data_IF_852842307764
#
_entry.id   IF_852842307764
#
_cell.length_a   1.000
_cell.length_b   1.000
_cell.length_c   1.000
_cell.angle_alpha   90.00
_cell.angle_beta   90.00
_cell.angle_gamma   90.00
#
_symmetry.space_group_name_H-M   'P 1'
#
loop_
_entity.id
_entity.type
_entity.pdbx_description
1 polymer ?
#
# COMPACT_ATOMS: atom_id res chain seq x y z
N UNK A 1 -32.22 -19.66 -16.67
CA UNK A 1 -33.66 -20.34 -16.57
C UNK A 1 -33.87 -20.45 -14.82
N UNK A 2 -34.77 -20.15 -13.98
CA UNK A 2 -35.25 -19.44 -12.88
C UNK A 2 -35.97 -20.84 -12.23
N UNK A 3 -35.92 -22.04 -12.44
CA UNK A 3 -36.40 -22.86 -12.04
C UNK A 3 -36.29 -22.99 -10.37
N UNK A 4 -37.87 -22.29 -9.47
CA UNK A 4 -37.88 -22.44 -8.30
C UNK A 4 -37.82 -23.70 -7.86
N UNK A 5 -37.86 -24.94 -8.40
CA UNK A 5 -37.55 -26.43 -8.06
C UNK A 5 -36.16 -26.77 -7.97
N UNK A 6 -35.38 -26.16 -8.20
CA UNK A 6 -33.66 -26.00 -7.76
C UNK A 6 -33.63 -26.08 -6.48
N UNK A 7 -34.55 -24.95 -5.95
CA UNK A 7 -34.59 -24.42 -4.26
C UNK A 7 -34.53 -25.27 -3.30
N UNK A 8 -35.40 -26.84 -3.39
CA UNK A 8 -35.06 -27.75 -2.87
C UNK A 8 -34.59 -29.41 -3.05
N UNK A 9 -33.63 -29.12 -4.22
CA UNK A 9 -33.42 -30.47 -5.09
C UNK A 9 -31.94 -30.54 -5.10
N UNK A 10 -31.39 -31.54 -4.62
CA UNK A 10 -30.03 -32.36 -4.30
C UNK A 10 -29.15 -32.30 -5.61
N UNK A 11 -27.61 -32.38 -5.87
CA UNK A 11 -26.99 -32.81 -6.78
C UNK A 11 -27.44 -33.88 -7.18
N UNK A 12 -27.98 -34.64 -6.60
CA UNK A 12 -28.74 -36.20 -7.45
C UNK A 12 -29.66 -36.20 -8.08
N UNK A 13 -30.55 -35.63 -7.48
CA UNK A 13 -32.01 -35.03 -8.12
C UNK A 13 -31.63 -34.41 -10.33
N UNK A 14 -30.16 -33.73 -9.43
CA UNK A 14 -29.90 -33.28 -11.08
C UNK A 14 -29.42 -33.85 -12.15
N UNK A 15 -28.40 -34.75 -11.64
CA UNK A 15 -27.49 -35.60 -12.30
C UNK A 15 -28.54 -36.71 -12.62
N UNK A 16 -29.46 -36.61 -12.58
CA UNK A 16 -30.68 -37.63 -12.98
C UNK A 16 -31.34 -36.82 -14.54
N UNK A 17 -30.87 -35.58 -14.84
CA UNK A 17 -32.04 -34.57 -15.62
C UNK A 17 -31.47 -34.81 -16.81
N UNK A 18 -31.50 -34.23 -18.13
CA UNK A 18 -31.34 -34.30 -19.34
C UNK A 18 -29.91 -33.49 -19.61
N UNK A 19 -28.79 -34.16 -20.26
CA UNK A 19 -27.79 -33.00 -20.81
C UNK A 19 -27.73 -32.21 -20.91
N UNK A 20 -29.33 -31.80 -21.21
CA UNK A 20 -28.94 -29.83 -21.63
C UNK A 20 -29.44 -28.92 -20.33
N UNK A 21 -29.44 -29.69 -19.44
CA UNK A 21 -30.03 -29.23 -18.24
C UNK A 21 -28.88 -29.12 -17.39
N UNK A 22 -27.92 -30.29 -17.74
CA UNK A 22 -26.63 -30.34 -16.96
C UNK A 22 -25.04 -29.95 -17.61
N UNK A 23 -25.74 -29.36 -18.58
CA UNK A 23 -24.83 -28.28 -19.55
C UNK A 23 -24.69 -27.15 -18.76
N UNK A 24 -25.86 -26.47 -18.35
CA UNK A 24 -26.58 -25.53 -17.60
C UNK A 24 -25.78 -24.78 -16.61
N UNK A 25 -25.09 -26.32 -15.84
CA UNK A 25 -24.42 -26.05 -14.39
C UNK A 25 -22.99 -25.08 -14.95
N UNK A 26 -22.48 -25.34 -15.84
CA UNK A 26 -21.20 -24.73 -16.13
C UNK A 26 -21.48 -23.25 -16.44
N UNK A 27 -22.41 -22.91 -16.89
CA UNK A 27 -22.77 -21.13 -16.62
C UNK A 27 -23.27 -20.94 -15.54
N UNK A 28 -23.77 -21.58 -14.50
CA UNK A 28 -25.06 -21.33 -13.02
C UNK A 28 -24.04 -21.85 -11.78
N UNK A 29 -22.83 -21.44 -11.69
CA UNK A 29 -22.01 -22.33 -10.85
C UNK A 29 -22.84 -21.52 -9.28
N UNK A 30 -23.58 -21.00 -8.80
CA UNK A 30 -24.16 -20.35 -8.10
C UNK A 30 -25.12 -21.65 -7.81
N UNK A 31 -25.92 -21.96 -8.16
CA UNK A 31 -26.98 -23.14 -8.66
C UNK A 31 -26.09 -24.38 -8.48
N UNK A 32 -24.55 -24.87 -8.63
CA UNK A 32 -24.07 -26.13 -8.24
C UNK A 32 -24.05 -25.99 -6.85
N UNK A 33 -23.53 -25.10 -6.12
CA UNK A 33 -23.15 -24.67 -4.54
C UNK A 33 -24.71 -24.49 -4.03
N UNK A 34 -25.39 -24.29 -4.13
CA UNK A 34 -27.22 -24.83 -3.46
C UNK A 34 -27.06 -26.22 -3.64
N UNK A 35 -27.63 -26.93 -5.21
CA UNK A 35 -27.26 -28.20 -5.27
C UNK A 35 -26.66 -29.26 -3.68
N UNK A 36 -25.56 -28.41 -3.91
CA UNK A 36 -24.45 -29.48 -2.77
C UNK A 36 -25.01 -29.18 -1.86
N UNK A 37 -25.25 -27.79 -1.26
CA UNK A 37 -25.97 -27.55 -0.07
C UNK A 37 -26.82 -28.36 0.15
N UNK A 38 -27.83 -28.48 -0.58
CA UNK A 38 -29.26 -29.45 -0.28
C UNK A 38 -28.75 -30.67 0.01
N UNK A 39 -27.65 -31.06 -0.74
CA UNK A 39 -27.14 -32.45 -0.47
C UNK A 39 -26.51 -32.64 0.66
N UNK A 40 -25.87 -31.90 1.46
CA UNK A 40 -25.25 -31.98 2.66
C UNK A 40 -26.52 -31.36 3.95
N UNK A 41 -27.36 -30.67 3.55
CA UNK A 41 -28.26 -31.00 4.69
C UNK A 41 -29.41 -32.10 4.59
N UNK A 42 -29.52 -32.75 3.61
CA UNK A 42 -30.25 -33.94 3.76
C UNK A 42 -29.77 -35.09 4.30
N UNK A 43 -28.12 -35.26 4.30
CA UNK A 43 -27.34 -36.22 4.60
C UNK A 43 -26.67 -35.94 6.18
N UNK A 44 -27.40 -34.81 6.40
CA UNK A 44 -27.32 -34.84 7.92
C UNK A 44 -28.62 -34.70 8.39
N UNK A 45 -29.54 -34.49 7.79
CA UNK A 45 -31.00 -34.71 8.41
C UNK A 45 -31.23 -36.60 8.19
N UNK A 46 -30.52 -37.34 7.45
CA UNK A 46 -31.00 -38.46 7.31
C UNK A 46 -29.96 -38.97 8.67
N UNK A 47 -28.86 -38.97 8.90
CA UNK A 47 -28.19 -39.17 9.91
C UNK A 47 -28.41 -38.64 10.84
N UNK A 48 -29.06 -37.56 11.35
CA UNK A 48 -29.54 -37.32 12.87
C UNK A 48 -30.93 -38.26 12.95
N UNK A 49 -32.05 -37.75 12.23
CA UNK A 49 -33.29 -37.95 12.29
C UNK A 49 -33.60 -38.91 11.31
N UNK A 50 -32.80 -39.75 10.08
CA UNK A 50 -33.33 -41.02 9.76
C UNK A 50 -34.07 -40.67 8.30
N UNK A 51 -34.36 -41.94 7.56
CA UNK A 51 -34.98 -41.41 6.83
C UNK A 51 -36.21 -41.12 6.60
N UNK A 52 -36.75 -40.23 5.61
CA UNK A 52 -38.20 -39.08 5.69
C UNK A 52 -39.41 -40.83 6.02
N UNK A 53 -40.32 -40.41 6.80
CA UNK A 53 -41.45 -40.74 7.82
C UNK A 53 -40.65 -42.27 8.49
N UNK A 54 -39.10 -42.44 8.80
CA UNK A 54 -38.92 -43.55 9.61
C UNK A 54 -38.96 -42.41 10.80
N UNK A 55 -39.17 -43.67 11.98
CA UNK A 55 -39.58 -43.58 13.45
C UNK A 55 -38.32 -44.18 14.40
N UNK A 56 -38.35 -43.38 15.53
CA UNK A 56 -37.21 -43.83 16.67
C UNK A 56 -35.71 -43.50 16.75
N UNK A 57 -35.49 -42.43 15.71
CA UNK A 57 -34.19 -41.99 16.35
C UNK A 57 -34.55 -40.63 17.28
N UNK A 58 -33.43 -40.01 18.21
CA UNK A 58 -33.31 -39.23 18.47
C UNK A 58 -34.17 -38.32 18.36
N UNK A 59 -33.44 -37.47 16.91
CA UNK A 59 -34.10 -36.05 16.57
C UNK A 59 -35.59 -36.43 15.53
N UNK A 60 -36.25 -35.09 15.74
CA UNK A 60 -37.46 -35.48 14.51
C UNK A 60 -36.90 -34.43 13.22
N UNK A 61 -37.16 -34.37 12.34
CA UNK A 61 -37.36 -32.88 11.29
C UNK A 61 -38.60 -32.33 11.90
N UNK A 62 -37.98 -31.02 11.99
CA UNK A 62 -38.99 -30.31 12.19
C UNK A 62 -39.30 -28.42 11.33
N UNK A 63 -39.25 -29.27 9.82
CA UNK A 63 -39.39 -27.99 9.19
C UNK A 63 -38.00 -27.70 8.83
N UNK A 64 -38.15 -26.37 8.05
CA UNK A 64 -37.00 -25.40 7.67
C UNK A 64 -37.23 -24.03 7.81
N UNK A 65 -36.30 -23.20 8.49
CA UNK A 65 -36.35 -22.08 8.17
C UNK A 65 -35.88 -21.27 6.74
N UNK A 66 -35.85 -20.14 6.74
CA UNK A 66 -35.05 -19.20 5.47
C UNK A 66 -34.03 -18.97 6.01
N UNK A 67 -32.92 -18.89 5.75
CA UNK A 67 -31.44 -18.22 5.85
C UNK A 67 -30.84 -18.33 4.54
N UNK A 68 -29.69 -18.08 4.52
CA UNK A 68 -28.85 -17.76 3.30
C UNK A 68 -27.10 -18.37 4.11
N UNK A 69 -26.22 -18.76 2.96
CA UNK A 69 -24.93 -18.91 2.94
C UNK A 69 -24.00 -18.18 2.11
N UNK A 70 -22.62 -18.59 2.09
CA UNK A 70 -22.00 -16.99 1.78
C UNK A 70 -21.54 -18.18 0.24
N UNK A 71 -21.50 -17.80 -0.73
CA UNK A 71 -20.74 -18.32 -1.87
C UNK A 71 -19.82 -17.44 -2.43
N UNK A 72 -18.62 -17.56 -2.03
CA UNK A 72 -17.59 -16.29 -2.33
C UNK A 72 -18.12 -14.54 -2.17
N UNK A 73 -18.20 -14.15 -3.07
CA UNK A 73 -18.13 -12.90 -2.81
C UNK A 73 -19.78 -12.60 -2.12
N UNK A 74 -20.88 -13.53 -2.70
CA UNK A 74 -22.48 -13.22 -2.19
C UNK A 74 -22.98 -14.48 -1.11
N UNK A 75 -24.04 -13.70 -0.77
CA UNK A 75 -25.18 -14.35 -0.13
C UNK A 75 -26.42 -14.71 -0.56
N UNK A 76 -26.46 -16.00 -0.94
CA UNK A 76 -26.82 -17.03 -1.38
C UNK A 76 -28.80 -17.81 -0.76
N UNK A 77 -29.91 -17.08 -0.71
CA UNK A 77 -30.75 -17.28 0.25
C UNK A 77 -30.88 -19.39 0.16
N UNK A 78 -31.07 -19.36 1.46
CA UNK A 78 -31.69 -20.99 1.56
C UNK A 78 -32.32 -21.50 2.45
N UNK A 79 -32.83 -22.39 2.52
CA UNK A 79 -33.68 -23.54 3.35
C UNK A 79 -32.78 -24.53 4.66
N UNK A 80 -33.20 -23.52 5.80
CA UNK A 80 -32.32 -24.16 6.56
C UNK A 80 -33.05 -25.26 7.77
N UNK A 81 -32.56 -26.45 7.19
CA UNK A 81 -33.42 -27.70 8.02
C UNK A 81 -33.64 -27.52 9.74
N UNK A 82 -34.71 -27.75 10.32
CA UNK A 82 -34.55 -27.75 11.96
C UNK A 82 -34.94 -28.86 12.15
N UNK A 83 -34.31 -29.28 13.64
CA UNK A 83 -34.12 -31.07 14.18
C UNK A 83 -35.12 -30.75 15.59
N UNK A 84 -36.00 -31.53 15.65
CA UNK A 84 -36.59 -31.17 16.77
C UNK A 84 -35.85 -32.43 18.16
N UNK A 85 -34.89 -31.92 18.83
CA UNK A 85 -34.31 -33.48 19.67
C UNK A 85 -35.52 -33.42 20.96
N UNK A 86 -35.70 -34.73 21.30
CA UNK A 86 -36.60 -35.14 22.16
C UNK A 86 -36.11 -35.13 23.48
N UNK A 87 -34.99 -35.73 24.12
CA UNK A 87 -33.93 -35.61 24.71
C UNK A 87 -34.24 -34.41 25.59
N UNK A 88 -33.61 -33.35 24.83
CA UNK A 88 -33.43 -31.97 25.36
C UNK A 88 -34.82 -31.03 25.30
N UNK A 89 -35.69 -31.37 24.75
CA UNK A 89 -36.89 -30.94 24.54
C UNK A 89 -36.83 -29.42 23.63
N UNK A 90 -36.02 -29.29 22.77
CA UNK A 90 -35.96 -27.91 22.18
C UNK A 90 -35.72 -28.21 20.74
N UNK A 91 -35.84 -27.33 19.42
CA UNK A 91 -35.31 -27.42 18.19
C UNK A 91 -34.11 -26.45 17.91
N UNK A 92 -33.07 -27.42 17.29
CA UNK A 92 -31.84 -26.98 17.10
C UNK A 92 -31.08 -26.94 15.83
N UNK A 93 -30.64 -25.93 15.31
CA UNK A 93 -30.27 -25.93 13.81
C UNK A 93 -29.23 -26.97 13.21
N UNK A 94 -28.93 -26.76 12.27
CA UNK A 94 -28.01 -28.18 11.19
C UNK A 94 -26.43 -27.28 11.82
N UNK A 95 -25.78 -28.33 12.19
CA UNK A 95 -24.37 -28.02 12.42
C UNK A 95 -24.19 -27.86 11.32
N UNK A 96 -23.91 -28.54 10.21
CA UNK A 96 -23.29 -28.27 9.32
C UNK A 96 -23.66 -26.43 8.33
N UNK A 97 -24.70 -26.01 8.87
CA UNK A 97 -25.36 -25.00 8.29
C UNK A 97 -24.19 -23.89 9.46
N UNK A 98 -23.79 -24.02 10.26
CA UNK A 98 -23.59 -23.65 11.60
C UNK A 98 -22.22 -23.18 10.97
N UNK A 99 -21.69 -24.20 10.26
CA UNK A 99 -19.87 -24.73 10.17
C UNK A 99 -19.74 -23.62 8.69
N UNK A 100 -20.86 -23.73 7.79
CA UNK A 100 -20.69 -22.83 6.33
C UNK A 100 -20.93 -20.96 6.81
N UNK A 101 -21.56 -20.49 7.93
CA UNK A 101 -21.23 -19.49 8.39
C UNK A 101 -20.02 -19.07 8.75
N UNK A 102 -18.93 -19.61 9.78
CA UNK A 102 -17.73 -19.67 9.87
C UNK A 102 -16.84 -19.41 8.60
N UNK A 103 -17.28 -19.92 7.75
CA UNK A 103 -16.01 -19.30 6.13
C UNK A 103 -15.72 -17.93 6.31
N UNK A 104 -14.55 -18.07 6.21
CA UNK A 104 -13.80 -16.52 5.99
C UNK A 104 -14.40 -15.62 4.67
N UNK A 105 -14.94 -14.83 4.49
CA UNK A 105 -14.72 -13.52 3.27
C UNK A 105 -13.66 -13.57 2.87
N UNK A 106 -13.62 -13.83 1.15
CA UNK A 106 -12.27 -13.83 0.68
C UNK A 106 -11.75 -11.77 0.40
N UNK A 107 -11.63 -11.42 1.63
CA UNK A 107 -11.18 -10.16 1.93
C UNK A 107 -9.95 -9.82 1.42
N UNK A 108 -8.76 -10.41 0.66
CA UNK A 108 -7.64 -9.76 -0.06
C UNK A 108 -8.11 -9.54 -1.53
N UNK A 109 -9.59 -10.35 -2.20
CA UNK A 109 -9.94 -9.80 -3.43
C UNK A 109 -10.85 -8.86 -3.17
N UNK A 110 -12.03 -8.54 -2.37
CA UNK A 110 -12.73 -7.34 -1.89
C UNK A 110 -11.26 -6.28 -1.91
N UNK A 111 -10.26 -6.26 -0.77
CA UNK A 111 -9.57 -4.80 -0.85
C UNK A 111 -8.81 -4.86 -2.29
N UNK A 112 -8.25 -5.70 -3.10
CA UNK A 112 -7.50 -5.31 -3.81
C UNK A 112 -8.32 -4.38 -5.41
N UNK A 113 -9.73 -5.18 -5.17
CA UNK A 113 -11.11 -4.22 -6.13
C UNK A 113 -10.98 -2.90 -5.33
N UNK A 114 -11.48 -2.55 -4.20
CA UNK A 114 -11.55 -1.46 -4.15
C UNK A 114 -10.57 -0.47 -3.97
N UNK A 115 -9.09 -1.23 -3.48
CA UNK A 115 -7.78 -0.38 -4.16
C UNK A 115 -7.77 0.05 -5.72
N UNK A 116 -8.18 -0.72 -6.34
CA UNK A 116 -8.43 -0.82 -7.94
C UNK A 116 -9.45 0.50 -8.56
N UNK A 117 -9.77 0.80 -7.27
CA UNK A 117 -11.32 2.27 -7.60
C UNK A 117 -12.37 1.75 -7.86
N UNK A 118 -12.99 0.30 -7.88
CA UNK A 118 -14.01 0.24 -7.32
C UNK A 118 -14.38 0.98 -6.20
N UNK A 119 -15.73 1.83 -6.27
CA UNK A 119 -16.37 2.11 -5.24
C UNK A 119 -16.97 1.04 -4.28
N UNK A 120 -17.21 1.28 -3.38
CA UNK A 120 -18.09 0.43 -2.55
C UNK A 120 -19.36 0.13 -2.79
N UNK A 121 -20.09 1.17 -3.56
CA UNK A 121 -21.64 1.51 -3.94
C UNK A 121 -21.43 0.43 -5.25
N UNK A 122 -20.40 1.12 -6.24
CA UNK A 122 -20.20 0.28 -7.50
C UNK A 122 -19.91 -1.26 -7.21
N UNK A 123 -19.28 -1.76 -6.46
CA UNK A 123 -18.79 -2.99 -6.02
C UNK A 123 -20.28 -3.61 -5.61
N UNK A 124 -21.31 -3.44 -4.66
CA UNK A 124 -22.92 -3.66 -4.59
C UNK A 124 -23.09 -4.03 -5.99
N UNK A 125 -23.27 -2.88 -6.73
CA UNK A 125 -23.80 -2.75 -8.09
C UNK A 125 -23.30 -3.91 -9.31
N UNK A 126 -21.57 -4.14 -9.45
CA UNK A 126 -21.71 -4.78 -10.05
C UNK A 126 -21.08 -6.44 -9.56
N UNK A 127 -21.35 -6.42 -8.50
CA UNK A 127 -21.71 -8.39 -7.86
C UNK A 127 -22.75 -8.61 -8.45
N UNK A 128 -24.02 -7.84 -7.64
CA UNK A 128 -25.50 -7.90 -8.29
C UNK A 128 -25.95 -8.31 -9.39
N UNK A 129 -24.84 -7.44 -10.69
CA UNK A 129 -25.34 -7.81 -11.71
C UNK A 129 -24.39 -8.94 -12.83
N UNK A 130 -23.67 -9.38 -12.13
CA UNK A 130 -22.87 -11.13 -12.14
C UNK A 130 -24.19 -12.18 -11.96
N UNK A 131 -24.38 -11.98 -10.65
CA UNK A 131 -24.92 -12.90 -9.94
C UNK A 131 -26.54 -12.02 -9.57
N UNK A 132 -27.50 -12.50 -9.78
CA UNK A 132 -28.85 -12.68 -9.52
C UNK A 132 -29.28 -12.84 -8.04
N UNK A 133 -28.25 -12.74 -7.27
CA UNK A 133 -28.18 -12.90 -5.69
C UNK A 133 -28.50 -11.63 -5.16
N UNK A 134 -28.33 -12.14 -3.78
CA UNK A 134 -28.09 -10.62 -2.87
C UNK A 134 -26.66 -10.29 -2.77
N UNK A 135 -25.91 -9.59 -3.43
CA UNK A 135 -24.88 -9.35 -3.52
C UNK A 135 -24.55 -8.54 -2.18
N UNK A 136 -22.88 -8.47 -1.80
CA UNK A 136 -22.62 -8.02 -0.57
C UNK A 136 -23.11 -6.54 -0.63
N UNK A 137 -24.00 -6.30 0.72
CA UNK A 137 -24.50 -4.88 1.01
C UNK A 137 -22.99 -3.72 1.12
N UNK A 138 -23.03 -2.73 0.64
CA UNK A 138 -22.02 -1.41 0.90
C UNK A 138 -21.25 -1.41 2.79
N UNK A 139 -22.57 -1.50 3.55
CA UNK A 139 -22.23 -2.02 4.52
C UNK A 139 -21.34 -3.15 5.34
N UNK A 140 -21.54 -4.14 4.43
CA UNK A 140 -21.04 -5.17 4.96
C UNK A 140 -19.21 -4.97 4.24
N UNK A 141 -19.28 -4.47 2.88
CA UNK A 141 -17.89 -4.47 2.11
C UNK A 141 -17.25 -3.33 2.98
N UNK A 142 -17.61 -2.38 3.68
CA UNK A 142 -17.40 -1.25 4.25
C UNK A 142 -16.28 -1.82 5.66
N UNK A 143 -17.08 -2.48 6.26
CA UNK A 143 -17.13 -3.51 7.54
C UNK A 143 -15.60 -3.94 7.36
N UNK A 144 -15.81 -5.20 6.34
CA UNK A 144 -14.56 -5.75 6.03
C UNK A 144 -13.42 -5.11 5.10
N UNK A 145 -13.82 -4.43 4.50
CA UNK A 145 -12.78 -3.17 4.30
C UNK A 145 -11.56 -2.50 5.64
N UNK A 146 -12.34 -1.98 6.71
CA UNK A 146 -12.42 -1.73 7.80
C UNK A 146 -11.05 -2.74 8.16
N UNK A 147 -11.73 -3.76 8.85
CA UNK A 147 -11.14 -4.19 8.99
C UNK A 147 -9.93 -5.06 9.31
N UNK A 148 -9.83 -5.21 7.82
CA UNK A 148 -8.49 -6.05 6.94
C UNK A 148 -7.33 -4.49 6.77
N UNK A 149 -8.03 -3.46 6.34
CA UNK A 149 -7.19 -2.07 6.54
C UNK A 149 -6.52 -2.03 7.96
N UNK A 150 -6.85 -2.12 8.54
CA UNK A 150 -6.47 -1.85 9.63
C UNK A 150 -5.28 -3.12 10.31
N UNK A 151 -5.69 -4.18 10.13
CA UNK A 151 -4.50 -5.29 10.05
C UNK A 151 -3.16 -5.18 8.86
N UNK A 152 -3.40 -4.37 8.26
CA UNK A 152 -2.03 -4.30 7.26
C UNK A 152 -1.64 -2.74 7.85
N UNK A 153 -2.17 -1.78 8.25
CA UNK A 153 -1.80 -0.77 8.46
C UNK A 153 -1.08 -1.28 9.76
N UNK A 154 -1.22 -2.17 11.03
CA UNK A 154 -0.39 -2.53 11.80
C UNK A 154 0.28 -3.58 11.65
N UNK A 155 0.70 -4.08 10.53
CA UNK A 155 2.00 -5.00 9.70
C UNK A 155 2.33 -3.80 9.36
N UNK A 156 2.10 -3.06 8.59
CA UNK A 156 3.29 -1.99 7.85
C UNK A 156 3.59 -1.24 8.94
N UNK A 157 3.14 -0.47 10.39
CA UNK A 157 3.96 0.33 10.94
C UNK A 157 4.83 -0.74 12.15
N UNK A 158 4.28 -1.97 11.75
CA UNK A 158 5.26 -2.88 13.39
C UNK A 158 6.12 -3.71 12.64
N UNK A 159 6.26 -3.37 10.74
CA UNK A 159 7.08 -4.89 10.82
C UNK A 159 8.76 -4.70 10.77
N UNK A 160 9.44 -5.41 10.89
CA UNK A 160 10.56 -5.24 11.19
C UNK A 160 11.67 -5.03 9.86
N UNK A 161 12.53 -4.20 10.02
CA UNK A 161 13.30 -3.67 8.95
C UNK A 161 14.58 -4.02 9.21
N UNK A 162 14.99 -4.63 10.40
CA UNK A 162 16.11 -5.65 10.50
C UNK A 162 16.67 -6.37 9.29
N UNK A 163 15.72 -6.99 8.44
CA UNK A 163 15.95 -7.70 7.71
C UNK A 163 16.52 -7.16 6.18
N UNK A 164 16.35 -6.14 6.58
CA UNK A 164 16.78 -5.29 4.99
C UNK A 164 18.19 -4.54 5.71
N UNK A 165 19.07 -4.23 4.22
CA UNK A 165 20.43 -3.48 4.50
C UNK A 165 20.47 -2.08 3.66
N UNK A 166 20.06 -1.19 3.90
CA UNK A 166 19.66 -0.04 3.45
C UNK A 166 20.69 0.74 2.80
N UNK A 167 20.79 1.24 1.67
CA UNK A 167 21.80 2.35 1.26
C UNK A 167 21.06 3.54 0.83
N UNK A 168 19.98 3.56 0.77
CA UNK A 168 19.55 5.08 0.93
C UNK A 168 18.17 5.31 1.81
N UNK A 169 17.94 6.38 2.08
CA UNK A 169 16.35 7.03 2.93
C UNK A 169 16.08 7.93 1.69
N UNK A 170 14.62 8.13 1.63
CA UNK A 170 14.07 9.45 0.87
C UNK A 170 12.87 9.80 1.50
N UNK A 171 12.85 11.28 1.63
CA UNK A 171 11.87 11.38 2.81
C UNK A 171 11.23 12.95 1.83
N UNK A 172 10.06 12.32 1.31
CA UNK A 172 8.89 13.50 1.13
C UNK A 172 8.01 13.97 1.32
N UNK A 173 7.50 14.57 0.82
CA UNK A 173 6.21 15.58 1.59
C UNK A 173 5.52 15.39 0.38
N UNK A 174 3.96 15.43 0.93
CA UNK A 174 3.26 15.03 -0.49
C UNK A 174 1.77 14.96 0.25
N UNK A 175 1.33 16.80 -0.35
CA UNK A 175 -0.60 16.99 -0.06
C UNK A 175 -1.36 15.70 0.05
N UNK A 176 -2.50 15.25 0.57
CA UNK A 176 -3.15 14.58 0.74
C UNK A 176 -4.81 15.55 1.39
N UNK A 177 -5.43 15.66 0.76
CA UNK A 177 -6.78 16.74 0.43
C UNK A 177 -6.33 18.07 1.22
N UNK A 178 -6.71 18.29 2.58
CA UNK A 178 -5.94 19.45 3.23
C UNK A 178 -4.92 19.01 4.20
N UNK A 179 -3.65 18.24 3.98
CA UNK A 179 -3.38 17.70 4.89
C UNK A 179 -1.96 17.11 4.28
N UNK A 180 -0.81 17.52 4.66
CA UNK A 180 0.81 16.80 4.00
C UNK A 180 0.75 15.60 4.55
N UNK A 181 1.29 14.42 4.01
CA UNK A 181 1.75 13.09 4.04
C UNK A 181 3.13 13.13 4.52
N UNK A 182 4.27 12.92 4.82
CA UNK A 182 5.32 12.61 5.31
C UNK A 182 5.65 10.93 4.79
N UNK A 183 6.09 10.69 3.73
CA UNK A 183 6.52 9.51 3.25
C UNK A 183 8.06 9.07 3.18
N UNK A 184 8.76 7.91 4.45
CA UNK A 184 9.96 7.60 4.26
C UNK A 184 10.17 6.55 3.23
N UNK A 185 11.00 6.34 2.44
CA UNK A 185 11.34 5.32 1.66
C UNK A 185 12.68 4.85 1.98
N UNK A 186 12.80 3.68 1.59
CA UNK A 186 14.51 3.33 1.67
C UNK A 186 14.49 2.49 0.52
N UNK A 187 15.94 2.53 0.29
CA UNK A 187 16.30 1.91 -0.93
C UNK A 187 17.64 0.44 -0.72
N UNK A 188 17.42 -0.31 -0.66
CA UNK A 188 18.32 -2.13 0.00
C UNK A 188 19.20 -1.80 -0.70
N UNK A 189 20.75 -2.38 -0.40
CA UNK A 189 21.71 -2.57 -1.26
C UNK A 189 21.41 -3.73 -2.54
N UNK A 190 20.24 -4.32 -2.41
CA UNK A 190 19.75 -4.70 -3.67
C UNK A 190 19.27 -4.11 -4.61
N UNK A 191 18.64 -2.88 -4.53
CA UNK A 191 18.17 -2.09 -5.43
C UNK A 191 16.39 -1.81 -5.01
N UNK A 192 16.45 -2.83 -4.02
CA UNK A 192 14.34 -2.91 -4.30
C UNK A 192 14.18 -1.35 -2.93
N UNK A 193 13.32 -0.69 -3.55
CA UNK A 193 12.64 0.36 -3.10
C UNK A 193 11.59 -0.39 -1.94
N UNK A 194 11.01 0.42 -0.61
CA UNK A 194 10.35 -0.37 0.65
C UNK A 194 9.90 1.07 1.30
N UNK A 195 8.80 1.17 1.28
CA UNK A 195 8.14 2.32 1.58
C UNK A 195 8.40 2.22 3.15
N UNK A 196 8.81 2.71 3.94
CA UNK A 196 9.24 1.97 5.65
C UNK A 196 8.43 2.85 6.44
N UNK A 197 7.77 4.08 6.28
CA UNK A 197 6.74 4.73 7.12
C UNK A 197 6.34 6.17 6.68
N UNK A 198 5.06 6.67 6.65
CA UNK A 198 4.67 7.98 6.80
C UNK A 198 4.17 8.43 7.83
N UNK A 199 3.97 9.73 8.24
CA UNK A 199 3.08 10.92 8.80
C UNK A 199 2.36 11.69 8.69
N UNK A 200 1.26 12.03 9.06
CA UNK A 200 0.16 12.82 8.82
C UNK A 200 0.57 14.07 9.30
N UNK A 201 1.02 15.17 8.65
CA UNK A 201 1.27 16.70 9.38
C UNK A 201 0.80 17.75 8.92
N UNK A 202 0.20 18.83 9.31
CA UNK A 202 -0.32 20.26 9.03
C UNK A 202 0.78 21.61 8.53
N UNK A 203 1.88 21.06 9.02
CA UNK A 203 2.72 22.36 8.72
C UNK A 203 4.41 21.03 8.32
N UNK A 204 5.43 21.75 7.87
CA UNK A 204 7.02 21.41 7.79
C UNK A 204 7.63 21.10 9.47
N UNK A 205 6.65 20.46 10.69
CA UNK A 205 7.22 20.16 11.62
C UNK A 205 8.28 19.13 11.55
N UNK A 206 9.73 19.66 11.73
CA UNK A 206 10.55 18.74 12.23
C UNK A 206 10.81 17.88 12.94
N UNK A 207 9.54 18.54 14.53
CA UNK A 207 9.45 17.10 15.62
C UNK A 207 8.38 15.96 14.70
N UNK A 208 7.79 16.17 13.74
CA UNK A 208 6.71 14.94 13.11
C UNK A 208 7.56 13.92 12.64
N UNK A 209 8.36 14.68 11.46
CA UNK A 209 9.28 14.12 11.01
C UNK A 209 10.56 13.12 11.65
N UNK A 210 10.96 13.57 13.13
CA UNK A 210 12.00 13.25 13.90
C UNK A 210 10.85 12.00 14.60
N UNK A 211 9.74 12.17 14.88
CA UNK A 211 8.86 10.95 15.22
C UNK A 211 8.94 9.69 14.09
N UNK A 212 8.97 10.55 13.08
CA UNK A 212 8.67 9.23 12.25
C UNK A 212 10.16 7.96 11.71
N UNK A 213 10.95 9.39 11.77
CA UNK A 213 12.48 8.65 11.51
C UNK A 213 13.04 7.85 13.38
N UNK A 214 12.49 8.03 13.80
CA UNK A 214 13.09 7.41 15.59
C UNK A 214 12.14 5.87 15.49
N UNK A 215 10.89 5.81 15.29
CA UNK A 215 9.85 4.95 15.10
C UNK A 215 10.44 4.00 13.76
N UNK A 216 11.37 4.29 12.70
CA UNK A 216 12.18 3.49 11.95
C UNK A 216 12.97 2.86 13.02
N UNK A 217 13.76 3.55 13.39
CA UNK A 217 14.98 2.70 14.77
C UNK A 217 14.06 2.17 16.06
N UNK A 218 13.25 1.91 16.18
CA UNK A 218 12.35 1.04 17.06
C UNK A 218 12.33 0.12 16.08
N UNK A 219 12.26 -0.23 14.58
CA UNK A 219 11.64 -1.19 13.93
C UNK A 219 13.05 -1.79 13.80
N UNK A 220 14.36 -1.25 14.14
CA UNK A 220 15.31 -1.88 13.50
C UNK A 220 15.98 -1.48 12.49
N UNK A 221 15.66 -0.40 11.97
CA UNK A 221 16.24 0.26 10.72
C UNK A 221 17.57 0.90 11.07
N UNK A 222 18.65 -0.35 10.16
CA UNK A 222 20.03 -0.36 10.72
C UNK A 222 21.09 1.12 9.56
N UNK A 223 21.52 1.83 9.90
CA UNK A 223 21.95 3.13 9.21
C UNK A 223 23.75 3.21 9.74
N UNK A 224 24.30 2.46 10.72
CA UNK A 224 25.38 2.15 11.25
C UNK A 224 26.06 2.54 10.41
N UNK A 225 26.72 1.78 8.86
CA UNK A 225 27.44 1.47 7.96
C UNK A 225 27.44 2.63 6.88
N UNK A 226 26.68 3.50 7.36
CA UNK A 226 26.41 5.37 6.24
C UNK A 226 25.12 4.80 5.49
N UNK A 227 24.34 6.07 5.74
CA UNK A 227 23.32 6.60 4.66
C UNK A 227 23.09 7.50 3.79
N UNK A 228 22.71 7.44 2.62
CA UNK A 228 22.07 8.39 1.85
C UNK A 228 21.15 8.89 2.21
N UNK A 229 21.11 10.07 2.66
CA UNK A 229 19.67 10.54 2.73
C UNK A 229 19.10 11.75 2.02
N UNK A 230 18.05 11.58 1.06
CA UNK A 230 17.37 12.66 0.19
C UNK A 230 16.21 13.21 0.34
N UNK A 231 16.29 14.61 0.48
CA UNK A 231 15.49 15.08 0.48
C UNK A 231 14.70 15.99 -0.35
N UNK A 232 13.48 17.07 -0.68
CA UNK A 232 13.33 17.91 -1.09
C UNK A 232 14.24 19.55 -0.85
N UNK A 233 14.31 20.07 0.05
CA UNK A 233 14.62 20.48 0.95
C UNK A 233 14.61 21.58 1.79
N UNK A 234 13.58 21.11 2.66
CA UNK A 234 12.74 21.73 3.81
C UNK A 234 13.87 21.80 4.72
N UNK A 235 13.97 22.98 5.58
CA UNK A 235 15.28 23.28 6.81
C UNK A 235 14.54 22.21 7.98
N UNK A 236 13.49 21.97 7.98
CA UNK A 236 12.36 21.02 8.89
C UNK A 236 12.91 19.76 8.58
N UNK A 237 13.08 19.19 7.23
CA UNK A 237 13.67 17.97 7.38
C UNK A 237 15.49 17.49 7.19
N UNK A 238 15.78 18.49 7.03
CA UNK A 238 17.62 18.76 7.26
C UNK A 238 17.82 17.96 8.46
N UNK A 239 16.87 19.38 9.19
CA UNK A 239 17.33 19.32 10.83
C UNK A 239 16.94 18.17 11.52
N UNK A 240 15.81 17.21 11.09
CA UNK A 240 15.21 15.90 11.45
C UNK A 240 16.26 14.93 11.34
N UNK A 241 16.74 14.62 10.16
CA UNK A 241 17.77 14.03 9.79
C UNK A 241 18.86 14.20 10.34
N UNK A 242 19.31 14.69 10.38
CA UNK A 242 20.60 15.61 11.54
C UNK A 242 20.32 15.01 13.07
N UNK A 243 19.09 15.31 13.48
CA UNK A 243 19.36 15.46 14.66
C UNK A 243 18.95 13.87 15.58
N UNK A 244 18.30 13.07 13.77
CA UNK A 244 18.34 11.44 14.27
C UNK A 244 19.38 10.66 13.60
N UNK A 245 20.37 10.95 13.04
CA UNK A 245 20.99 9.79 12.28
C UNK A 245 22.58 10.32 12.43
N UNK A 246 22.64 11.54 12.93
CA UNK A 246 24.08 12.27 13.25
C UNK A 246 24.95 12.59 11.96
N UNK A 247 26.11 12.06 12.71
CA UNK A 247 27.26 11.84 11.46
C UNK A 247 27.24 10.67 10.78
N UNK A 248 26.24 9.61 10.52
CA UNK A 248 25.69 8.61 10.29
C UNK A 248 25.53 8.79 8.80
N UNK A 249 24.87 9.86 8.59
CA UNK A 249 23.83 9.92 6.82
C UNK A 249 24.99 11.30 6.16
N UNK A 250 24.81 11.11 4.65
CA UNK A 250 25.21 12.19 4.19
C UNK A 250 23.62 12.95 3.44
N UNK A 251 23.53 13.78 3.16
CA UNK A 251 22.17 14.92 2.95
C UNK A 251 22.33 15.40 1.53
N UNK A 252 22.13 14.57 1.01
CA UNK A 252 21.82 14.86 -0.86
C UNK A 252 20.19 15.77 -1.11
N UNK A 253 20.41 16.86 -1.19
CA UNK A 253 18.97 17.24 -1.79
C UNK A 253 18.98 17.72 -3.11
N UNK A 254 17.76 17.39 -3.68
CA UNK A 254 17.14 17.31 -4.41
C UNK A 254 17.53 18.35 -5.77
N UNK A 255 17.80 18.45 -6.95
CA UNK A 255 18.13 18.92 -7.64
C UNK A 255 17.52 19.56 -8.10
N UNK A 256 16.40 19.07 -8.59
CA UNK A 256 15.17 19.13 -9.83
C UNK A 256 14.11 20.50 -8.76
N UNK A 257 14.13 19.97 -7.50
CA UNK A 257 13.28 20.82 -6.80
C UNK A 257 14.25 22.27 -6.02
N UNK A 258 15.51 22.41 -6.35
CA UNK A 258 16.03 22.98 -5.64
C UNK A 258 16.13 24.01 -7.07
N UNK A 259 16.78 23.46 -8.19
CA UNK A 259 16.10 24.36 -9.67
C UNK A 259 14.92 24.57 -9.89
N UNK A 260 13.87 24.18 -9.29
CA UNK A 260 12.41 24.88 -9.69
C UNK A 260 12.71 26.09 -8.57
N UNK A 261 12.91 26.14 -7.22
CA UNK A 261 12.74 26.88 -6.42
C UNK A 261 13.59 28.28 -6.43
N UNK A 262 14.74 27.76 -7.20
CA UNK A 262 15.61 29.06 -7.64
C UNK A 262 14.88 30.19 -8.78
N UNK A 263 14.07 28.80 -9.60
CA UNK A 263 13.65 30.04 -11.14
C UNK A 263 12.74 30.26 -10.45
N UNK A 264 11.77 30.20 -9.41
CA UNK A 264 10.62 30.78 -9.64
C UNK A 264 10.09 31.92 -9.22
N UNK A 265 11.54 32.48 -8.62
CA UNK A 265 11.73 33.83 -8.12
C UNK A 265 12.00 35.03 -9.41
N UNK A 266 12.27 34.22 -10.51
CA UNK A 266 12.92 34.70 -11.80
C UNK A 266 11.60 35.08 -13.07
N UNK A 267 11.88 35.92 -13.85
CA UNK A 267 10.03 36.18 -14.79
C UNK A 267 10.40 35.21 -15.37
N UNK A 268 9.32 34.85 -15.78
CA UNK A 268 8.76 33.71 -17.55
C UNK A 268 9.90 33.50 -17.99
N UNK A 269 10.46 34.62 -19.37
CA UNK A 269 10.98 34.98 -20.18
C UNK A 269 12.56 34.18 -19.54
N UNK A 270 13.07 34.77 -18.35
CA UNK A 270 14.37 34.03 -18.15
C UNK A 270 14.59 32.43 -17.58
N UNK A 271 13.27 32.10 -16.98
CA UNK A 271 13.24 30.65 -16.43
C UNK A 271 14.23 29.16 -17.51
N UNK A 272 13.57 29.23 -18.58
CA UNK A 272 14.28 28.42 -19.42
C UNK A 272 15.72 28.38 -19.71
N UNK A 273 15.95 29.52 -19.49
CA UNK A 273 17.80 29.90 -19.72
C UNK A 273 18.01 29.25 -18.31
N UNK A 274 17.81 29.77 -17.34
CA UNK A 274 17.86 29.57 -15.73
C UNK A 274 18.55 27.94 -15.71
N UNK A 275 17.32 27.45 -15.99
CA UNK A 275 16.88 25.87 -16.01
C UNK A 275 18.05 25.22 -16.73
N UNK A 276 18.52 25.47 -17.76
CA UNK A 276 19.29 25.19 -18.74
C UNK A 276 20.47 25.37 -18.49
N UNK A 277 21.24 26.13 -17.65
CA UNK A 277 21.82 26.61 -16.89
C UNK A 277 22.14 25.81 -15.77
N UNK A 278 21.82 26.09 -14.89
CA UNK A 278 21.74 25.24 -13.40
C UNK A 278 21.89 23.57 -14.06
N UNK A 279 21.17 23.02 -14.88
CA UNK A 279 21.22 21.25 -15.37
C UNK A 279 22.43 21.21 -16.03
N UNK A 280 22.85 22.17 -16.35
CA UNK A 280 24.29 22.27 -17.15
C UNK A 280 25.57 21.95 -15.82
N UNK A 281 25.41 22.58 -15.02
CA UNK A 281 26.40 22.67 -14.22
C UNK A 281 25.96 21.08 -13.26
N UNK A 282 24.96 20.86 -13.04
CA UNK A 282 24.57 19.85 -12.65
C UNK A 282 25.15 18.60 -12.87
N UNK A 283 25.46 18.40 -14.28
CA UNK A 283 25.56 17.25 -14.92
C UNK A 283 27.30 17.46 -15.34
N UNK A 284 27.92 18.56 -14.61
CA UNK A 284 29.23 18.23 -14.57
C UNK A 284 30.26 17.15 -14.04
N UNK A 285 30.85 16.08 -14.13
CA UNK A 285 31.55 14.75 -14.00
C UNK A 285 31.85 15.37 -12.18
N UNK A 286 32.80 16.36 -12.20
CA UNK A 286 33.51 16.63 -10.83
C UNK A 286 32.70 17.57 -10.01
N UNK A 287 33.25 17.39 -8.69
CA UNK A 287 32.69 18.45 -7.66
C UNK A 287 33.22 19.98 -8.17
N UNK A 288 34.17 19.94 -8.27
CA UNK A 288 35.01 21.59 -7.93
C UNK A 288 34.60 22.28 -9.40
N UNK A 289 34.28 21.66 -10.20
CA UNK A 289 33.91 22.30 -11.76
C UNK A 289 32.12 22.30 -11.84
N UNK A 290 31.46 21.48 -11.10
CA UNK A 290 30.25 21.91 -10.63
C UNK A 290 29.89 23.14 -9.74
N UNK A 291 30.48 23.03 -8.86
CA UNK A 291 30.36 24.17 -7.98
C UNK A 291 30.92 25.09 -8.03
N UNK A 292 32.00 25.31 -9.27
CA UNK A 292 32.41 26.29 -9.63
C UNK A 292 31.44 27.25 -10.65
N UNK A 293 30.70 26.50 -11.55
CA UNK A 293 29.84 27.03 -12.66
C UNK A 293 28.34 27.36 -11.53
N UNK A 294 28.00 26.68 -10.76
CA UNK A 294 27.00 27.18 -9.53
C UNK A 294 27.03 28.40 -8.98
N UNK A 295 28.41 28.93 -8.80
CA UNK A 295 28.73 29.96 -8.29
C UNK A 295 28.55 31.21 -9.23
N UNK A 296 29.08 30.95 -10.08
CA UNK A 296 28.90 32.01 -11.35
C UNK A 296 27.65 32.25 -11.96
N UNK A 297 26.60 31.35 -11.75
CA UNK A 297 25.50 31.39 -11.96
C UNK A 297 24.32 31.84 -10.77
N UNK A 298 25.09 32.14 -9.78
CA UNK A 298 25.09 32.26 -7.81
C UNK A 298 24.98 33.80 -8.59
N UNK A 299 26.39 34.68 -9.50
CA UNK A 299 26.92 35.77 -9.24
C UNK A 299 25.98 36.32 -10.27
N UNK A 300 25.12 35.57 -11.15
CA UNK A 300 24.88 36.19 -12.59
C UNK A 300 23.36 36.51 -11.42
N UNK A 301 22.76 35.84 -10.60
CA UNK A 301 21.49 35.62 -10.18
C UNK A 301 21.99 36.68 -9.31
N UNK A 302 22.67 36.92 -8.55
CA UNK A 302 22.29 38.20 -7.54
C UNK A 302 22.23 39.74 -8.79
N UNK A 303 22.71 40.18 -9.53
CA UNK A 303 22.74 40.73 -10.56
C UNK A 303 20.91 40.93 -10.87
N UNK A 304 20.02 39.96 -11.31
CA UNK A 304 19.11 39.98 -11.26
C UNK A 304 17.75 39.57 -10.48
N UNK A 305 18.38 38.51 -9.31
CA UNK A 305 17.38 38.51 -8.46
C UNK A 305 17.90 38.23 -7.37
N UNK A 306 18.44 39.32 -6.14
CA UNK A 306 18.86 38.61 -5.60
C UNK A 306 18.27 37.71 -4.10
N UNK A 307 16.91 36.87 -4.34
CA UNK A 307 15.74 36.26 -3.72
C UNK A 307 16.33 34.33 -4.50
N UNK A 308 16.55 34.91 -5.90
CA UNK A 308 16.76 33.65 -6.76
C UNK A 308 18.61 33.05 -6.30
N UNK A 309 19.60 34.30 -6.29
CA UNK A 309 20.59 33.77 -6.02
C UNK A 309 20.60 33.60 -4.38
N UNK A 310 20.39 33.93 -3.31
CA UNK A 310 20.17 33.44 -1.93
C UNK A 310 19.58 32.25 -2.12
N UNK A 311 18.38 31.86 -2.97
CA UNK A 311 17.96 30.43 -2.83
C UNK A 311 18.81 29.86 -3.37
N UNK A 312 19.30 29.90 -4.57
CA UNK A 312 20.71 28.87 -5.35
C UNK A 312 21.87 28.74 -3.96
N UNK A 313 22.08 29.83 -3.56
CA UNK A 313 23.38 29.39 -1.95
C UNK A 313 23.02 28.65 -1.29
N UNK A 314 21.55 28.29 -0.74
CA UNK A 314 20.74 27.54 0.54
C UNK A 314 21.16 26.45 0.10
N UNK A 315 21.71 25.55 0.86
CA UNK A 315 21.65 24.32 0.74
C UNK A 315 22.66 23.55 -0.37
N UNK A 316 23.48 24.54 -1.46
CA UNK A 316 24.31 24.51 -2.31
C UNK A 316 25.10 22.94 -2.17
N UNK A 317 25.68 23.15 -1.27
CA UNK A 317 26.65 21.68 -0.78
C UNK A 317 25.70 20.82 -0.87
N UNK A 318 25.04 20.42 -0.57
CA UNK A 318 23.91 19.35 -0.30
C UNK A 318 23.21 18.64 -1.54
N UNK A 319 23.17 19.82 -2.80
CA UNK A 319 23.27 19.31 -4.53
C UNK A 319 23.92 18.73 -4.73
N UNK A 320 25.37 18.56 -3.90
CA UNK A 320 26.71 18.32 -5.14
C UNK A 320 26.73 17.43 -3.83
N UNK A 321 26.64 16.45 -3.15
CA UNK A 321 26.63 15.30 -2.12
C UNK A 321 27.03 14.17 -3.49
N UNK A 322 26.24 13.53 -4.22
CA UNK A 322 27.02 13.32 -5.50
C UNK A 322 27.78 12.71 -6.26
N UNK A 323 28.25 14.16 -6.28
CA UNK A 323 29.64 14.98 -6.78
C UNK A 323 30.76 14.81 -5.86
N UNK A 324 30.55 15.07 -5.01
CA UNK A 324 31.21 14.39 -3.60
C UNK A 324 31.89 13.06 -3.86
N UNK A 325 31.03 12.27 -3.58
CA UNK A 325 31.20 10.55 -3.25
C UNK A 325 31.40 10.47 -4.56
N UNK A 326 31.90 11.17 -5.98
CA UNK A 326 32.64 10.32 -7.08
C UNK A 326 31.21 9.53 -8.01
N UNK A 327 30.10 10.08 -7.89
CA UNK A 327 28.95 8.62 -8.09
C UNK A 327 28.16 9.55 -9.31
N UNK A 328 28.17 10.81 -9.12
CA UNK A 328 27.43 11.57 -10.32
C UNK A 328 27.14 10.27 -11.37
N UNK A 329 28.19 10.05 -12.05
CA UNK A 329 27.94 9.37 -13.70
C UNK A 329 27.28 8.28 -13.50
N UNK A 330 27.36 7.42 -12.57
CA UNK A 330 27.26 6.53 -11.79
C UNK A 330 25.45 6.00 -11.63
N UNK A 331 25.34 6.58 -10.51
CA UNK A 331 24.24 6.88 -9.52
C UNK A 331 23.34 8.10 -9.54
N UNK A 332 23.72 9.17 -9.77
CA UNK A 332 23.05 10.68 -10.61
C UNK A 332 21.67 10.15 -10.69
N UNK A 333 21.40 9.92 -11.76
CA UNK A 333 20.10 9.40 -12.43
C UNK A 333 19.09 9.48 -11.19
N UNK A 334 19.28 8.28 -10.74
CA UNK A 334 18.51 8.07 -9.66
C UNK A 334 18.96 8.58 -8.12
N UNK A 335 19.79 9.38 -7.77
CA UNK A 335 20.30 9.74 -6.34
C UNK A 335 20.45 11.21 -5.99
N UNK A 336 20.25 11.79 -7.42
CA UNK A 336 20.13 13.11 -7.05
C UNK A 336 18.86 14.32 -6.93
N UNK A 337 17.84 13.03 -7.32
CA UNK A 337 16.46 13.48 -7.50
C UNK A 337 15.63 12.94 -6.11
N UNK A 338 14.62 13.02 -6.18
CA UNK A 338 12.93 12.58 -5.41
C UNK A 338 12.59 11.69 -6.35
N UNK A 339 12.67 11.18 -8.04
CA UNK A 339 12.26 10.34 -8.70
C UNK A 339 12.01 9.10 -8.48
N UNK A 340 12.63 8.83 -7.61
CA UNK A 340 12.36 7.49 -6.66
C UNK A 340 10.93 7.20 -6.15
N UNK A 341 10.54 8.46 -5.12
CA UNK A 341 9.36 8.64 -4.67
C UNK A 341 8.00 9.28 -5.24
N UNK A 342 8.41 10.00 -6.50
CA UNK A 342 7.53 10.43 -7.34
C UNK A 342 6.84 9.63 -7.56
N UNK A 343 7.15 8.46 -7.88
CA UNK A 343 6.02 7.30 -8.96
C UNK A 343 5.38 6.60 -7.79
N UNK A 344 5.96 6.13 -6.47
CA UNK A 344 5.11 5.76 -5.09
C UNK A 344 3.72 7.22 -4.82
N UNK A 345 4.33 8.44 -5.02
CA UNK A 345 3.71 9.40 -4.72
C UNK A 345 2.07 9.45 -6.05
N UNK A 346 2.57 9.31 -7.22
CA UNK A 346 1.60 9.14 -7.88
C UNK A 346 1.00 8.30 -8.14
N UNK A 347 1.06 6.75 -7.96
CA UNK A 347 0.46 5.94 -7.54
C UNK A 347 -0.44 5.92 -6.84
N UNK A 348 0.06 6.12 -5.51
CA UNK A 348 -0.76 6.87 -4.24
C UNK A 348 -2.03 7.88 -4.32
N UNK A 349 -1.47 8.48 -5.22
CA UNK A 349 -2.62 10.34 -5.95
C UNK A 349 -3.70 9.07 -6.49
N UNK A 350 -3.33 7.91 -7.05
CA UNK A 350 -4.30 7.35 -8.54
C UNK A 350 -5.36 6.45 -7.18
N UNK A 351 -4.83 5.65 -6.31
CA UNK A 351 -5.47 4.94 -5.34
C UNK A 351 -6.51 5.70 -4.74
N UNK A 352 -5.73 6.67 -3.70
CA UNK A 352 -7.21 7.19 -3.23
C UNK A 352 -7.77 8.49 -4.08
N UNK A 353 -7.37 9.13 -5.05
CA UNK A 353 -8.28 9.55 -5.76
C UNK A 353 -9.90 10.09 -5.60
N UNK A 354 -10.72 8.41 -5.83
CA UNK A 354 -11.74 8.30 -5.73
C UNK A 354 -12.32 8.12 -4.01
N UNK A 355 -11.62 8.51 -3.10
CA UNK A 355 -11.94 8.83 -1.55
C UNK A 355 -12.37 10.37 -1.57
N UNK A 356 -13.73 10.50 -1.60
CA UNK A 356 -14.15 12.04 -1.54
C UNK A 356 -14.30 12.23 0.00
N UNK A 357 -14.56 11.57 0.54
CA UNK A 357 -15.11 11.81 2.27
C UNK A 357 -14.57 11.23 2.80
N UNK A 358 -13.23 11.82 3.51
CA UNK A 358 -12.60 11.50 4.87
C UNK A 358 -13.10 12.18 6.06
N UNK A 359 -13.14 10.72 6.65
CA UNK A 359 -13.93 11.24 8.02
C UNK A 359 -13.17 11.19 9.18
N UNK A 360 -12.31 10.85 9.54
CA UNK A 360 -10.82 11.28 10.80
C UNK A 360 -9.66 10.19 10.11
N UNK A 361 -8.54 10.36 10.57
CA UNK A 361 -6.81 10.65 10.83
C UNK A 361 -7.07 8.67 10.08
N UNK A 362 -7.54 7.87 10.93
CA UNK A 362 -7.17 6.40 10.88
C UNK A 362 -7.63 5.82 9.46
N UNK A 363 -8.86 6.45 9.23
CA UNK A 363 -9.03 6.20 7.50
C UNK A 363 -8.01 6.65 7.04
N UNK A 364 -7.24 7.56 7.21
CA UNK A 364 -6.27 8.15 5.55
C UNK A 364 -5.43 7.41 6.27
N UNK A 365 -5.00 7.07 7.31
CA UNK A 365 -3.42 6.29 7.55
C UNK A 365 -4.14 4.68 6.94
N UNK A 366 -4.95 4.51 7.31
CA UNK A 366 -5.64 3.00 6.66
C UNK A 366 -5.52 2.66 5.07
N UNK A 367 -5.95 3.78 4.37
CA UNK A 367 -6.11 3.65 2.73
C UNK A 367 -4.46 4.27 2.30
N UNK A 368 -3.75 5.08 3.20
CA UNK A 368 -2.31 5.11 2.98
C UNK A 368 -1.46 3.69 2.98
N UNK A 369 -1.36 3.22 4.00
CA UNK A 369 -0.93 2.36 4.38
C UNK A 369 -0.99 1.17 2.88
N UNK A 370 -2.51 0.50 2.66
CA UNK A 370 -3.04 -0.48 1.69
C UNK A 370 -2.53 0.02 0.83
N UNK A 371 -2.51 1.01 0.29
CA UNK A 371 -1.99 1.90 -1.10
C UNK A 371 -0.42 1.29 -1.13
N UNK A 372 0.15 1.87 0.00
CA UNK A 372 1.75 1.71 0.38
C UNK A 372 2.35 0.38 -0.49
N UNK A 373 1.34 -1.07 0.35
CA UNK A 373 1.69 -2.05 0.30
C UNK A 373 1.23 -2.36 -0.94
N UNK A 374 0.30 -2.11 -2.01
CA UNK A 374 0.10 -2.80 -3.11
C UNK A 374 0.72 -2.25 -4.10
N UNK A 375 1.73 -0.52 -3.82
CA UNK A 375 2.47 -0.12 -4.62
C UNK A 375 4.00 -0.96 -4.55
N UNK A 376 4.40 -1.18 -3.44
CA UNK A 376 5.48 -2.33 -2.94
C UNK A 376 5.83 -3.33 -3.98
N UNK A 377 4.76 -3.93 -4.08
CA UNK A 377 4.50 -5.42 -5.04
C UNK A 377 5.21 -4.63 -6.58
N UNK A 378 5.03 -3.97 -7.37
CA UNK A 378 5.28 -3.51 -8.42
C UNK A 378 6.33 -2.53 -8.08
N UNK A 379 6.60 -2.12 -7.76
CA UNK A 379 8.25 -0.93 -7.52
C UNK A 379 9.43 -2.11 -7.79
N UNK A 380 9.80 -1.44 -9.45
CA UNK A 380 10.79 -1.91 -10.18
C UNK A 380 12.14 -1.62 -9.51
N UNK A 381 13.52 -2.36 -9.08
CA UNK A 381 14.53 -2.05 -8.16
C UNK A 381 15.23 -0.27 -8.80
N UNK A 382 15.95 0.17 -8.41
CA UNK A 382 16.90 1.37 -8.55
C UNK A 382 17.20 0.94 -9.61
N UNK A 383 17.64 1.98 -10.86
CA UNK A 383 18.37 1.88 -11.55
C UNK A 383 19.69 1.72 -11.40
N UNK A 384 20.93 0.79 -12.02
CA UNK A 384 22.13 0.56 -11.70
C UNK A 384 22.44 0.09 -10.18
N UNK A 385 21.56 -0.67 -9.71
CA UNK A 385 21.78 -1.28 -8.34
C UNK A 385 22.80 -2.08 -8.21
N UNK A 386 23.50 -2.60 -9.47
CA UNK A 386 24.51 -3.24 -9.08
C UNK A 386 25.82 -2.60 -8.60
N UNK A 387 25.66 -1.00 -8.41
CA UNK A 387 26.90 -0.43 -8.06
C UNK A 387 25.90 0.45 -6.58
N UNK A 388 25.15 -0.10 -6.02
CA UNK A 388 24.96 0.28 -4.80
C UNK A 388 26.27 -0.28 -3.74
N UNK A 389 27.27 -0.82 -3.83
CA UNK A 389 28.56 -1.30 -3.17
C UNK A 389 29.23 -0.20 -3.20
N UNK A 390 29.74 0.25 -4.50
CA UNK A 390 30.06 1.67 -4.46
C UNK A 390 29.55 2.84 -3.62
N UNK A 391 28.65 2.99 -3.61
CA UNK A 391 27.50 4.13 -2.70
C UNK A 391 28.13 3.63 -1.13
N UNK A 392 28.37 2.53 -1.00
CA UNK A 392 28.20 1.90 0.66
C UNK A 392 29.61 2.72 0.71
N UNK A 393 30.89 2.26 0.08
CA UNK A 393 32.21 2.18 0.29
C UNK A 393 32.35 3.93 0.20
N UNK A 394 31.70 4.38 -0.66
CA UNK A 394 32.27 6.21 -0.68
C UNK A 394 31.55 6.63 0.34
N UNK A 395 30.75 6.24 1.02
CA UNK A 395 29.68 6.66 2.07
C UNK A 395 30.76 6.49 3.65
N UNK A 396 30.96 5.41 3.33
CA UNK A 396 31.81 5.05 4.59
C UNK A 396 33.56 5.45 4.72
N UNK A 397 33.76 6.13 3.64
CA UNK A 397 34.90 7.15 3.10
C UNK A 397 34.85 8.23 3.80
N UNK A 398 33.26 8.64 3.23
CA UNK A 398 33.75 10.46 3.57
C UNK A 398 33.09 10.50 5.07
N UNK A 399 32.28 9.64 5.53
CA UNK A 399 31.85 9.85 6.80
C UNK A 399 32.88 8.78 7.86
N UNK A 400 33.86 8.70 7.59
CA UNK A 400 35.13 8.20 8.30
C UNK A 400 34.96 7.22 9.09
N UNK A 401 33.93 5.84 8.71
CA UNK A 401 33.19 4.54 9.43
C UNK A 401 34.59 3.65 9.97
N UNK A 402 35.28 3.68 8.72
CA UNK A 402 36.39 2.60 8.35
C UNK A 402 37.40 3.04 9.86
N UNK A 403 37.56 3.69 10.40
CA UNK A 403 38.46 4.09 11.62
C UNK A 403 38.21 4.04 12.65
N UNK A 404 37.01 3.92 12.93
CA UNK A 404 36.64 3.41 14.64
C UNK A 404 36.73 2.07 14.54
N UNK A 405 37.12 1.04 14.20
CA UNK A 405 37.65 -0.52 14.24
C UNK A 405 39.06 -0.73 14.83
N UNK A 406 40.21 0.24 14.90
CA UNK A 406 41.15 0.40 15.53
C UNK A 406 41.35 1.53 16.40
N UNK A 407 41.39 0.86 17.58
CA UNK A 407 41.34 1.69 19.19
C UNK A 407 41.34 0.37 19.85
#
# INVERSE_FOLDING_TARGET
MKNSKISKENLEWYLSQPTELQLGLFENFVEMAKLHYNQMMEKESVDKAGEKYERGKRYNRWGSNPGSIRIGEEKVPVDVPRYYDKEEMRTEESETYKNLHEIPMPSEVIMKKIIKGLSQRDYEEVTKSIFESFGMSQSTISRTFIEESKKLLEEFEKRDLGIYDFAALIIDGKYLSHDNIVIALGVTMTGVKVPLGFIQTTTENSQAVKGLLKNLIERNFHFEEGLLTIIDGSKGLRKAVEETFGNLTLIQRCQWHKRENVVSYLRQEEKEVYRGKLQRAYSEPDYDTAKGRLFEIRDELRKINRTASNSLEEGLEETLTMHRLGLIETLGASFTTTNLIENLNSQLTKYIRKVKRWTNSEMKSRWVAVALLEIEKKMRRVNRFDKLNLLRVALKSELRLNQQNVA
#
